data_IF_635098532189
#
_entry.id   IF_635098532189
#
_cell.length_a   1.000
_cell.length_b   1.000
_cell.length_c   1.000
_cell.angle_alpha   90.00
_cell.angle_beta   90.00
_cell.angle_gamma   90.00
#
_symmetry.space_group_name_H-M   'P 1'
#
loop_
_entity.id
_entity.type
_entity.pdbx_description
1 polymer ?
#
# COMPACT_ATOMS: atom_id res chain seq x y z
N UNK A 1 -4.25 -11.25 -4.40
CA UNK A 1 -3.08 -11.48 -5.53
C UNK A 1 -3.19 -11.37 -7.05
N UNK A 2 -4.37 -11.50 -7.02
CA UNK A 2 -5.43 -11.98 -8.65
C UNK A 2 -5.24 -11.19 -9.37
N UNK A 3 -5.19 -9.35 -8.94
CA UNK A 3 -5.77 -8.66 -9.62
C UNK A 3 -4.59 -7.72 -9.60
N UNK A 4 -4.02 -7.02 -8.52
CA UNK A 4 -2.77 -6.63 -8.52
C UNK A 4 -1.22 -6.52 -9.85
N UNK A 5 -0.74 -8.00 -10.02
CA UNK A 5 0.36 -8.05 -10.60
C UNK A 5 0.04 -7.96 -12.27
N UNK A 6 -0.97 -8.95 -12.56
CA UNK A 6 -1.51 -8.24 -14.07
C UNK A 6 -1.54 -6.64 -14.10
N UNK A 7 -2.28 -5.99 -13.75
CA UNK A 7 -2.40 -4.40 -13.71
C UNK A 7 -1.08 -3.70 -13.59
N UNK A 8 0.14 -3.95 -12.71
CA UNK A 8 1.50 -3.88 -12.46
C UNK A 8 1.84 -4.30 -13.39
N UNK A 9 1.87 -5.16 -14.66
CA UNK A 9 2.52 -5.53 -15.72
C UNK A 9 1.99 -4.60 -16.65
N UNK A 10 0.73 -4.55 -17.23
CA UNK A 10 0.15 -3.23 -17.90
C UNK A 10 0.47 -1.91 -17.99
N UNK A 11 0.73 -1.60 -16.68
CA UNK A 11 1.20 -0.50 -16.48
C UNK A 11 3.33 0.11 -17.04
N UNK A 12 3.93 -1.27 -16.46
CA UNK A 12 4.91 -1.38 -16.95
C UNK A 12 5.12 -1.29 -18.34
N UNK A 13 4.40 -2.53 -18.92
CA UNK A 13 4.49 -2.10 -20.53
C UNK A 13 3.81 -0.64 -21.56
N UNK A 14 3.09 -0.22 -20.94
CA UNK A 14 2.33 1.09 -21.06
C UNK A 14 3.31 2.42 -20.77
N UNK A 15 3.91 2.03 -19.57
CA UNK A 15 5.32 3.29 -19.42
C UNK A 15 6.15 2.89 -20.39
N UNK A 16 5.96 2.09 -20.51
CA UNK A 16 8.25 1.47 -20.85
C UNK A 16 8.78 1.60 -19.59
N UNK A 17 8.07 2.06 -18.93
CA UNK A 17 9.47 1.64 -17.50
C UNK A 17 8.82 1.02 -16.02
N UNK A 18 9.23 0.98 -15.10
CA UNK A 18 8.93 0.62 -14.04
C UNK A 18 8.49 1.72 -13.24
N UNK A 19 7.26 1.67 -12.34
CA UNK A 19 6.58 2.88 -12.14
C UNK A 19 7.57 2.98 -10.46
N UNK A 20 8.03 4.09 -10.22
CA UNK A 20 8.64 4.51 -8.60
C UNK A 20 7.68 4.53 -7.39
N UNK A 21 6.43 4.61 -8.08
CA UNK A 21 5.32 5.20 -7.11
C UNK A 21 3.86 4.52 -7.65
N UNK A 22 3.83 4.09 -6.47
CA UNK A 22 2.20 3.22 -6.40
C UNK A 22 1.56 3.61 -5.76
N UNK A 23 0.39 4.46 -6.18
CA UNK A 23 -0.95 4.36 -5.05
C UNK A 23 -2.55 3.95 -5.26
N UNK A 24 -3.10 3.78 -4.17
CA UNK A 24 -3.73 2.35 -4.78
C UNK A 24 -5.02 2.24 -3.34
N UNK A 25 -6.25 1.94 -3.39
CA UNK A 25 -6.73 1.96 -1.75
C UNK A 25 -5.99 1.18 -0.83
N UNK A 26 -7.12 0.60 0.34
CA UNK A 26 -6.58 0.07 1.58
C UNK A 26 -6.98 -1.30 1.44
N UNK A 27 -7.50 -1.57 0.30
CA UNK A 27 -7.63 -3.31 -0.30
C UNK A 27 -6.55 -3.49 -1.17
N UNK A 28 -5.66 -2.81 -1.35
CA UNK A 28 -4.31 -3.49 -1.98
C UNK A 28 -3.39 -3.02 -0.49
N UNK A 29 -3.48 -3.13 0.49
CA UNK A 29 -2.19 -2.72 1.77
C UNK A 29 -2.06 -4.45 1.98
N UNK A 30 -0.92 -5.03 0.69
CA UNK A 30 -0.67 -6.52 0.93
C UNK A 30 1.17 -5.99 0.84
N UNK A 31 1.63 -7.48 1.38
CA UNK A 31 2.86 -6.98 1.40
C UNK A 31 3.58 -7.22 0.35
N UNK A 32 3.03 -7.70 -1.07
CA UNK A 32 3.83 -7.85 -1.99
C UNK A 32 3.68 -6.73 -2.94
N UNK A 33 3.06 -5.85 -2.69
CA UNK A 33 2.67 -4.61 -3.41
C UNK A 33 4.11 -3.65 -2.97
N UNK A 34 3.61 -3.84 -1.69
CA UNK A 34 5.56 -2.98 -1.04
C UNK A 34 6.46 -3.43 -1.80
N UNK A 35 6.35 -4.68 -1.59
CA UNK A 35 7.84 -5.94 -2.40
C UNK A 35 8.41 -5.64 -3.78
N UNK A 36 6.84 -5.08 -4.50
CA UNK A 36 7.24 -4.61 -6.21
C UNK A 36 7.70 -3.15 -5.89
N UNK A 37 7.23 -2.56 -5.15
CA UNK A 37 7.94 -0.84 -4.99
C UNK A 37 9.30 -0.69 -4.72
N UNK A 38 9.45 -1.68 -3.72
CA UNK A 38 10.85 -1.44 -3.24
C UNK A 38 12.01 -2.09 -4.17
N UNK A 39 11.64 -2.93 -4.77
CA UNK A 39 12.52 -3.85 -5.16
C UNK A 39 13.26 -3.20 -6.93
N UNK A 40 12.28 -1.79 -6.96
CA UNK A 40 12.54 -0.68 -7.80
C UNK A 40 13.02 0.55 -7.51
N UNK A 41 13.42 0.27 -6.09
CA UNK A 41 14.04 1.64 -5.14
C UNK A 41 12.63 2.79 -5.03
N UNK A 42 11.07 2.40 -5.02
CA UNK A 42 10.31 3.14 -5.77
C UNK A 42 9.30 2.88 -4.16
N UNK A 43 8.18 3.72 -3.96
CA UNK A 43 7.31 3.75 -2.65
C UNK A 43 5.98 3.13 -2.92
N UNK A 44 5.26 2.72 -2.30
CA UNK A 44 3.88 2.36 -2.77
C UNK A 44 2.88 3.34 -1.52
N UNK A 45 1.95 3.96 -1.82
CA UNK A 45 1.47 5.15 -1.07
C UNK A 45 0.39 4.31 -0.39
N UNK A 46 0.36 2.93 0.42
CA UNK A 46 -0.81 2.21 0.46
C UNK A 46 -1.58 2.65 1.59
N UNK A 47 -2.72 3.18 2.44
CA UNK A 47 -3.15 3.62 3.10
C UNK A 47 -3.61 1.99 4.25
N UNK A 48 -2.72 2.10 5.30
CA UNK A 48 -2.93 0.74 6.00
C UNK A 48 -4.57 0.22 6.39
N UNK A 49 -4.97 -0.86 5.95
CA UNK A 49 -5.92 -1.66 6.47
C UNK A 49 -6.04 -2.50 7.17
N UNK A 50 -7.02 -1.92 8.49
CA UNK A 50 -6.88 -2.04 9.51
C UNK A 50 -7.88 -2.81 10.07
N UNK A 51 -9.29 -3.03 9.26
CA UNK A 51 -10.28 -4.30 9.62
C UNK A 51 -10.47 -4.92 10.71
N UNK A 52 -10.19 -3.61 11.81
CA UNK A 52 -11.02 -3.88 13.59
C UNK A 52 -9.55 -4.67 14.08
N UNK A 53 -8.43 -4.70 13.82
CA UNK A 53 -7.38 -5.44 14.27
C UNK A 53 -6.41 -4.02 15.18
N UNK A 54 -5.92 -4.21 16.36
CA UNK A 54 -5.63 -3.13 17.27
C UNK A 54 -3.78 -3.09 16.15
N UNK A 55 -3.88 -1.68 16.05
CA UNK A 55 -2.46 -1.23 16.09
C UNK A 55 -1.50 -1.52 17.07
N UNK A 56 -0.26 -2.60 16.68
CA UNK A 56 0.63 -3.18 17.67
C UNK A 56 1.96 -1.86 17.09
N UNK A 57 2.02 -1.20 18.62
CA UNK A 57 3.79 -0.69 18.50
C UNK A 57 4.62 -1.37 18.44
N UNK A 58 5.91 -0.76 17.45
CA UNK A 58 6.58 -1.20 17.24
C UNK A 58 7.96 -0.25 17.04
N UNK A 59 9.31 -0.57 17.28
CA UNK A 59 10.30 0.01 16.78
C UNK A 59 10.66 0.59 15.60
N UNK A 60 11.57 1.24 15.03
CA UNK A 60 12.21 1.67 13.50
C UNK A 60 12.58 0.35 12.61
N UNK A 61 12.96 -0.32 13.31
CA UNK A 61 13.27 -1.83 12.63
C UNK A 61 12.28 -2.73 12.50
N UNK A 62 11.11 -2.32 12.52
CA UNK A 62 10.12 -3.17 12.59
C UNK A 62 9.65 -4.22 13.51
N UNK A 63 10.35 -4.48 15.08
CA UNK A 63 11.00 -5.05 16.02
C UNK A 63 9.11 -4.71 16.50
N UNK A 64 7.96 -5.69 17.22
CA UNK A 64 6.76 -5.35 17.72
C UNK A 64 7.30 -5.13 19.67
N UNK A 65 6.26 -4.36 19.74
CA UNK A 65 6.23 -4.07 20.95
C UNK A 65 5.09 -4.78 21.58
N UNK A 66 4.70 -5.65 22.75
CA UNK A 66 4.00 -5.81 23.37
C UNK A 66 2.83 -4.73 24.20
N UNK A 67 1.84 -5.55 24.59
CA UNK A 67 0.61 -4.44 24.80
C UNK A 67 1.21 -3.62 26.21
N UNK A 68 2.08 -3.99 26.79
CA UNK A 68 2.74 -3.62 27.87
C UNK A 68 4.23 -2.40 27.61
N UNK A 69 4.58 -2.55 26.21
CA UNK A 69 5.37 -1.47 25.28
C UNK A 69 6.99 -1.86 25.36
N UNK A 70 6.64 -3.30 25.68
CA UNK A 70 7.73 -3.56 25.65
C UNK A 70 8.28 -4.50 24.08
N UNK A 71 9.72 -3.85 24.17
CA UNK A 71 10.45 -4.74 23.23
C UNK A 71 10.27 -6.32 22.90
N UNK A 72 9.71 -7.11 21.86
CA UNK A 72 9.29 -8.41 21.81
C UNK A 72 10.43 -9.04 21.66
N UNK A 73 10.75 -10.08 21.73
CA UNK A 73 12.07 -11.22 21.66
C UNK A 73 12.07 -11.74 20.53
N UNK A 74 12.96 -11.86 19.23
CA UNK A 74 12.97 -13.12 18.14
C UNK A 74 13.04 -14.22 18.27
N UNK A 75 12.54 -15.09 18.10
CA UNK A 75 13.28 -16.52 18.42
C UNK A 75 13.33 -17.57 17.36
N UNK A 76 12.50 -16.99 16.34
CA UNK A 76 12.80 -18.27 14.85
C UNK A 76 11.88 -17.47 13.85
N UNK A 77 12.76 -17.96 12.51
CA UNK A 77 11.89 -18.07 11.17
C UNK A 77 11.42 -18.89 10.88
N UNK A 78 10.20 -18.90 10.11
CA UNK A 78 9.42 -20.08 9.28
C UNK A 78 8.74 -19.67 7.82
N UNK A 79 8.45 -20.43 7.21
CA UNK A 79 7.35 -20.43 5.79
C UNK A 79 6.15 -19.99 6.26
N UNK A 80 5.36 -19.13 5.81
CA UNK A 80 4.16 -18.66 6.38
C UNK A 80 3.36 -19.21 4.98
N UNK A 81 1.86 -20.05 5.51
CA UNK A 81 1.38 -20.38 4.43
C UNK A 81 0.68 -19.22 3.25
N UNK A 82 1.11 -18.28 3.43
CA UNK A 82 0.53 -17.20 2.88
C UNK A 82 1.80 -16.97 1.78
N UNK A 83 3.14 -17.72 1.62
CA UNK A 83 4.06 -17.23 1.04
C UNK A 83 4.88 -16.40 0.89
N UNK A 84 5.16 -15.88 2.21
CA UNK A 84 6.40 -15.46 3.00
C UNK A 84 6.99 -15.88 4.33
N UNK A 85 8.43 -15.75 4.25
CA UNK A 85 8.63 -16.07 5.46
C UNK A 85 8.84 -14.84 6.67
N UNK A 86 8.02 -15.63 7.51
CA UNK A 86 7.85 -14.92 8.59
C UNK A 86 8.73 -15.10 10.08
N UNK A 87 9.13 -13.65 10.70
CA UNK A 87 10.13 -14.01 12.14
C UNK A 87 8.91 -13.98 13.23
N UNK A 88 9.00 -15.29 14.20
CA UNK A 88 8.12 -15.14 15.60
C UNK A 88 8.77 -14.35 16.69
N UNK A 89 8.32 -13.70 16.92
CA UNK A 89 8.51 -12.86 18.31
C UNK A 89 8.05 -13.32 19.31
N UNK A 90 7.88 -13.37 20.70
CA UNK A 90 7.66 -13.57 21.80
C UNK A 90 7.97 -12.45 23.40
N UNK A 91 7.32 -12.79 24.30
CA UNK A 91 7.41 -12.20 25.73
C UNK A 91 8.69 -11.89 26.04
N UNK A 92 8.98 -10.55 25.90
CA UNK A 92 10.53 -10.39 26.70
C UNK A 92 10.88 -10.79 28.23
N UNK A 93 9.75 -11.02 29.25
CA UNK A 93 9.96 -11.52 30.33
C UNK A 93 9.95 -12.51 30.33
N UNK A 94 9.37 -13.60 29.74
CA UNK A 94 9.74 -15.17 29.04
C UNK A 94 10.66 -15.48 28.19
N UNK A 95 11.19 -14.21 27.91
CA UNK A 95 12.22 -15.03 26.89
C UNK A 95 13.66 -14.46 25.93
N UNK A 96 15.04 -14.37 26.08
CA UNK A 96 15.38 -15.69 26.06
C UNK A 96 15.55 -16.25 27.68
N UNK A 97 15.59 -15.58 28.78
CA UNK A 97 15.78 -16.04 30.10
C UNK A 97 14.45 -15.50 30.84
N UNK A 98 14.08 -16.38 31.55
CA UNK A 98 12.54 -15.91 32.61
C UNK A 98 13.40 -14.64 33.47
N UNK A 99 12.86 -13.25 33.72
CA UNK A 99 13.02 -11.95 34.48
C UNK A 99 12.86 -11.99 35.32
N UNK A 100 12.11 -12.81 35.74
CA UNK A 100 11.04 -13.19 37.32
C UNK A 100 10.31 -11.88 37.36
N UNK A 101 9.78 -11.26 36.38
CA UNK A 101 9.16 -9.99 36.11
C UNK A 101 7.42 -10.53 35.67
N UNK A 102 6.75 -10.26 36.62
CA UNK A 102 4.97 -10.20 36.67
C UNK A 102 4.67 -9.44 35.31
N UNK A 103 3.24 -9.99 34.83
CA UNK A 103 2.34 -9.29 33.99
C UNK A 103 1.49 -9.76 33.95
N UNK A 104 0.11 -8.52 34.06
CA UNK A 104 -1.58 -9.08 33.86
C UNK A 104 -2.19 -8.98 32.84
N UNK A 105 -1.13 -9.49 31.90
CA UNK A 105 -1.75 -9.77 30.04
C UNK A 105 -2.05 -11.49 30.20
N UNK A 106 -3.27 -11.53 29.62
CA UNK A 106 -4.49 -12.97 29.96
C UNK A 106 -2.95 -14.46 29.34
N UNK A 107 -2.78 -14.09 28.45
CA UNK A 107 -1.26 -14.96 27.74
C UNK A 107 -0.24 -14.99 29.00
N UNK A 108 -0.14 -13.98 29.30
CA UNK A 108 1.05 -14.22 30.40
C UNK A 108 0.90 -14.85 31.27
N UNK A 109 -0.32 -14.43 32.21
CA UNK A 109 -1.02 -15.20 33.38
C UNK A 109 -1.13 -17.12 32.91
N UNK A 110 -1.16 -17.38 31.41
CA UNK A 110 -1.54 -18.53 31.32
C UNK A 110 -0.04 -19.34 31.38
N UNK A 111 0.85 -18.70 31.34
CA UNK A 111 2.46 -19.67 31.28
C UNK A 111 3.15 -19.20 29.56
N UNK A 112 2.06 -18.47 28.54
CA UNK A 112 2.70 -18.80 27.63
C UNK A 112 3.68 -17.23 26.28
N UNK A 113 3.04 -16.39 27.63
CA UNK A 113 2.89 -15.01 27.02
C UNK A 113 2.55 -14.16 25.51
N UNK A 114 2.87 -13.35 25.17
CA UNK A 114 2.30 -12.49 24.00
C UNK A 114 3.56 -13.32 23.27
N UNK A 115 2.72 -13.35 21.40
CA UNK A 115 3.05 -13.92 20.75
C UNK A 115 3.24 -13.15 19.45
N UNK A 116 3.68 -12.48 19.05
CA UNK A 116 3.48 -12.32 17.15
C UNK A 116 4.58 -12.37 16.06
N UNK A 117 3.55 -13.04 15.27
CA UNK A 117 4.65 -13.30 13.67
C UNK A 117 3.94 -12.10 12.78
N UNK A 118 5.58 -11.75 12.37
CA UNK A 118 5.87 -10.84 11.26
C UNK A 118 6.50 -10.94 10.04
N UNK A 119 5.96 -10.59 8.96
CA UNK A 119 6.48 -10.66 7.68
C UNK A 119 7.67 -9.94 8.01
N UNK A 120 8.70 -11.12 7.74
CA UNK A 120 10.06 -10.37 7.47
C UNK A 120 10.95 -10.26 6.31
N UNK A 121 10.00 -10.53 5.43
CA UNK A 121 10.56 -9.84 3.99
C UNK A 121 10.47 -8.47 3.67
N UNK A 122 11.28 -8.28 2.45
CA UNK A 122 11.08 -6.97 2.20
C UNK A 122 10.37 -5.53 2.25
N UNK A 123 9.03 -6.42 1.24
CA UNK A 123 7.67 -5.78 1.67
C UNK A 123 6.91 -5.75 2.75
N UNK A 124 7.11 -6.86 3.69
CA UNK A 124 6.69 -6.86 5.17
C UNK A 124 7.36 -5.99 5.70
N UNK A 125 8.54 -5.68 5.75
CA UNK A 125 9.42 -4.55 6.48
C UNK A 125 8.96 -2.85 5.90
N UNK A 126 8.72 -2.95 4.81
CA UNK A 126 8.69 -1.78 3.95
C UNK A 126 7.05 -1.39 4.54
N UNK A 127 5.98 -2.26 4.30
CA UNK A 127 4.71 -1.91 4.92
C UNK A 127 4.91 -1.68 6.30
N UNK A 128 5.58 -1.93 6.82
CA UNK A 128 5.28 -1.68 8.21
C UNK A 128 6.39 -0.25 8.91
N UNK A 129 7.18 -0.02 8.46
CA UNK A 129 8.13 1.07 8.11
C UNK A 129 7.84 2.73 7.84
N UNK A 130 7.04 2.54 6.61
CA UNK A 130 6.55 3.32 5.59
C UNK A 130 5.86 4.26 6.85
N UNK A 131 6.40 5.49 6.85
CA UNK A 131 5.75 6.90 7.76
C UNK A 131 4.43 7.03 6.51
N UNK A 132 3.47 6.95 7.34
CA UNK A 132 2.30 7.16 6.73
C UNK A 132 1.82 8.60 6.88
N UNK A 133 2.19 9.39 7.85
CA UNK A 133 2.57 10.53 8.41
C UNK A 133 3.47 11.50 7.48
N UNK A 134 4.34 10.96 7.18
CA UNK A 134 5.53 11.74 6.10
C UNK A 134 5.27 12.68 4.90
N UNK A 135 5.86 13.84 4.67
CA UNK A 135 5.44 14.62 3.50
C UNK A 135 5.31 13.80 2.02
N UNK A 136 6.48 13.04 1.95
CA UNK A 136 6.66 12.43 1.00
C UNK A 136 5.56 11.14 0.69
N UNK A 137 5.43 10.30 1.84
CA UNK A 137 3.69 9.57 1.50
C UNK A 137 2.76 10.59 1.46
N UNK A 138 2.63 11.80 1.88
CA UNK A 138 1.51 12.86 1.55
C UNK A 138 1.37 12.99 0.54
N UNK A 139 2.51 13.00 -0.31
CA UNK A 139 2.70 14.04 -1.39
C UNK A 139 2.06 12.83 -2.58
N UNK A 140 2.94 11.80 -2.43
CA UNK A 140 2.48 10.46 -3.47
C UNK A 140 0.86 10.15 -3.57
N UNK A 141 0.70 10.20 -2.27
CA UNK A 141 -0.81 9.95 -1.82
C UNK A 141 -2.17 10.19 -2.17
N UNK A 142 -1.67 11.82 -2.31
CA UNK A 142 -2.59 12.78 -2.67
C UNK A 142 -2.48 12.54 -4.42
N UNK A 143 -1.67 12.19 -5.29
CA UNK A 143 -2.10 11.94 -6.66
C UNK A 143 -3.20 10.70 -6.77
N UNK A 144 -3.44 10.28 -6.26
CA UNK A 144 -4.59 8.90 -6.28
C UNK A 144 -5.92 9.98 -6.53
N UNK A 145 -5.83 10.64 -6.10
CA UNK A 145 -7.09 11.87 -6.51
C UNK A 145 -7.46 12.11 -7.86
N UNK A 146 -6.78 12.15 -8.55
CA UNK A 146 -6.36 11.84 -10.34
C UNK A 146 -6.68 11.18 -10.89
N UNK A 147 -6.82 9.77 -10.14
CA UNK A 147 -7.43 9.08 -10.59
C UNK A 147 -8.97 8.75 -10.96
N UNK A 148 -9.28 8.95 -9.44
CA UNK A 148 -10.54 9.28 -8.79
C UNK A 148 -11.06 10.39 -9.82
N UNK A 149 -10.51 11.72 -10.10
CA UNK A 149 -10.94 12.92 -10.97
C UNK A 149 -11.42 12.10 -12.70
N UNK A 150 -10.52 11.24 -12.66
CA UNK A 150 -10.78 10.59 -14.17
C UNK A 150 -11.80 9.72 -14.12
N UNK A 151 -11.58 9.19 -13.18
CA UNK A 151 -12.99 8.21 -12.84
C UNK A 151 -14.71 9.01 -13.30
N UNK A 152 -14.40 10.08 -12.30
CA UNK A 152 -15.32 10.77 -12.25
C UNK A 152 -15.76 11.02 -13.39
N UNK A 153 -15.07 12.04 -14.39
CA UNK A 153 -15.21 12.36 -15.48
C UNK A 153 -15.75 11.53 -16.81
N UNK A 154 -15.38 10.11 -16.45
CA UNK A 154 -15.37 9.19 -17.17
C UNK A 154 -16.91 8.76 -17.35
N UNK A 155 -17.32 8.72 -15.83
CA UNK A 155 -18.70 8.68 -15.47
C UNK A 155 -19.82 9.57 -15.82
N UNK A 156 -19.60 11.23 -15.82
CA UNK A 156 -20.24 12.24 -16.31
C UNK A 156 -20.44 12.18 -18.11
N UNK A 157 -19.24 11.29 -18.89
CA UNK A 157 -19.19 10.97 -20.27
C UNK A 157 -20.09 9.94 -20.52
N UNK A 158 -20.64 8.87 -19.80
CA UNK A 158 -21.13 7.44 -19.39
C UNK A 158 -21.20 6.04 -19.44
N UNK A 159 -19.40 6.35 -18.91
CA UNK A 159 -18.93 5.12 -19.05
C UNK A 159 -19.54 3.94 -18.73
N UNK A 160 -20.33 3.71 -17.39
CA UNK A 160 -20.80 3.13 -16.43
C UNK A 160 -22.66 2.90 -17.42
N UNK A 161 -23.02 3.93 -18.46
CA UNK A 161 -24.27 3.59 -18.93
C UNK A 161 -24.28 3.47 -20.62
N UNK A 162 -23.21 2.54 -21.14
CA UNK A 162 -22.86 2.52 -22.74
C UNK A 162 -24.77 2.43 -23.35
N UNK A 163 -24.84 3.15 -24.22
CA UNK A 163 -25.79 3.19 -25.32
C UNK A 163 -25.92 2.01 -26.38
N UNK A 164 -24.58 1.30 -26.48
CA UNK A 164 -24.09 0.56 -27.51
C UNK A 164 -24.34 -0.61 -26.63
N UNK A 165 -24.18 -1.99 -27.12
CA UNK A 165 -23.89 -3.14 -26.20
C UNK A 165 -23.39 -4.66 -26.75
N UNK A 166 -22.70 -4.08 -28.32
CA UNK A 166 -21.83 -5.29 -28.54
C UNK A 166 -20.14 -4.64 -28.04
N UNK A 167 -19.52 -5.89 -27.36
CA UNK A 167 -18.07 -5.68 -27.12
C UNK A 167 -17.29 -4.72 -27.26
N UNK A 168 -17.39 -4.66 -28.71
CA UNK A 168 -16.49 -3.89 -29.48
C UNK A 168 -16.48 -2.39 -29.48
N UNK A 169 -17.98 -2.06 -29.74
CA UNK A 169 -18.49 -0.68 -29.50
C UNK A 169 -18.13 -0.46 -28.62
N UNK A 170 -18.61 -0.81 -27.68
CA UNK A 170 -18.08 -0.90 -25.65
C UNK A 170 -16.70 -0.21 -25.51
N UNK A 171 -15.73 -1.14 -25.86
CA UNK A 171 -14.00 -0.98 -25.93
C UNK A 171 -13.77 0.28 -26.83
N UNK A 172 -14.44 1.35 -28.09
CA UNK A 172 -14.44 2.12 -28.78
C UNK A 172 -14.71 3.29 -28.04
N UNK A 173 -16.07 2.98 -27.23
CA UNK A 173 -16.74 4.53 -27.05
C UNK A 173 -15.49 4.47 -25.58
N UNK A 174 -15.43 3.48 -24.72
CA UNK A 174 -14.32 4.12 -23.53
C UNK A 174 -13.04 4.42 -23.63
N UNK A 175 -12.51 4.16 -25.15
CA UNK A 175 -11.46 4.87 -25.73
C UNK A 175 -11.49 5.86 -26.10
N UNK A 176 -13.33 6.40 -26.88
CA UNK A 176 -13.19 8.02 -26.89
C UNK A 176 -13.15 8.36 -25.76
N UNK A 177 -13.95 8.14 -24.96
CA UNK A 177 -14.27 8.79 -23.44
C UNK A 177 -12.34 9.14 -22.61
N UNK A 178 -11.99 8.46 -22.71
CA UNK A 178 -10.52 8.66 -22.13
C UNK A 178 -9.91 9.52 -22.77
N UNK A 179 -9.49 9.57 -24.67
CA UNK A 179 -8.59 10.59 -25.60
C UNK A 179 -10.01 11.57 -24.78
N UNK A 180 -11.38 12.01 -25.12
CA UNK A 180 -11.72 13.41 -24.57
C UNK A 180 -11.08 14.07 -23.37
N UNK A 181 -10.99 13.32 -21.89
CA UNK A 181 -10.44 13.63 -21.13
C UNK A 181 -9.52 13.81 -20.97
N UNK A 182 -8.37 13.42 -21.96
CA UNK A 182 -6.65 13.65 -22.20
C UNK A 182 -6.86 14.70 -22.64
N UNK A 183 -7.39 14.96 -24.07
CA UNK A 183 -7.55 16.52 -24.48
C UNK A 183 -8.03 17.36 -23.68
N UNK A 184 -9.12 17.40 -22.81
CA UNK A 184 -9.53 18.12 -21.96
C UNK A 184 -8.32 19.04 -21.05
N UNK A 185 -7.70 17.82 -20.50
CA UNK A 185 -6.34 17.69 -19.52
C UNK A 185 -5.57 18.42 -20.07
N UNK A 186 -4.57 18.30 -21.21
CA UNK A 186 -3.79 18.78 -21.93
C UNK A 186 -4.08 20.34 -22.52
N UNK A 187 -5.14 20.52 -22.93
CA UNK A 187 -5.62 22.20 -22.96
C UNK A 187 -6.07 22.89 -21.78
N UNK A 188 -6.30 22.52 -20.56
CA UNK A 188 -6.00 23.06 -19.43
C UNK A 188 -4.42 23.35 -18.88
N UNK A 189 -3.47 22.56 -19.20
CA UNK A 189 -2.51 22.73 -18.51
C UNK A 189 -2.00 23.19 -19.40
N UNK A 190 -2.04 23.69 -20.98
CA UNK A 190 -1.08 24.43 -21.95
C UNK A 190 -2.29 25.93 -21.31
N UNK A 191 -3.41 26.37 -20.73
CA UNK A 191 -3.63 27.55 -20.83
C UNK A 191 -3.35 27.94 -19.78
N UNK A 192 -2.86 27.29 -18.10
CA UNK A 192 -2.48 27.30 -17.19
C UNK A 192 -0.80 27.64 -17.33
N UNK A 193 -0.49 27.08 -18.10
CA UNK A 193 1.29 27.12 -18.65
C UNK A 193 1.51 28.86 -19.27
N UNK A 194 0.86 28.92 -20.26
CA UNK A 194 0.46 30.66 -20.78
C UNK A 194 0.23 31.82 -19.66
N UNK A 195 -0.50 31.87 -18.63
CA UNK A 195 -1.13 32.74 -17.43
C UNK A 195 0.62 32.83 -16.82
N UNK A 196 1.94 31.76 -16.42
CA UNK A 196 2.70 31.81 -16.21
C UNK A 196 3.95 32.23 -16.83
N UNK A 197 3.62 32.71 -18.24
CA UNK A 197 4.68 33.14 -18.80
C UNK A 197 4.86 34.95 -18.85
N UNK A 198 5.67 35.21 -18.34
CA UNK A 198 5.77 36.81 -18.56
C UNK A 198 5.31 37.61 -19.79
N UNK A 199 4.35 38.43 -19.70
CA UNK A 199 3.94 38.95 -21.28
C UNK A 199 5.32 39.98 -21.01
N UNK A 200 6.13 39.63 -22.79
CA UNK A 200 7.11 40.41 -23.38
C UNK A 200 6.97 41.28 -23.46
#
# INVERSE_FOLDING_TARGET
MTYFEPLYQQAVLALEQFPMHLTADAAFDAWYVYERAARQNGIAAVPKNQHGHPVFQRDADGTPRCPKGLRMTPVFHYSHPRGYQALRFQCPLLLPVPTGQTCDHAQFVKGVGCKKDVNWELGGLMRVQLDRSGPLYQAISTQRTSCERINSQAKELGIERPKVRNRRSVANLNTLIYVVINVRTLDRAKSTNRGLLPMS
#
